data_IF_565466690524
#
_entry.id   IF_565466690524
#
_cell.length_a   1.000
_cell.length_b   1.000
_cell.length_c   1.000
_cell.angle_alpha   90.00
_cell.angle_beta   90.00
_cell.angle_gamma   90.00
#
_symmetry.space_group_name_H-M   'P 1'
#
loop_
_entity.id
_entity.type
_entity.pdbx_description
1 polymer ?
#
# COMPACT_ATOMS: atom_id res chain seq x y z
N UNK A 1 13.41 13.54 14.43
CA UNK A 1 12.93 12.25 14.43
C UNK A 1 13.36 11.71 16.22
N UNK A 2 12.39 11.64 16.75
CA UNK A 2 12.92 11.05 18.03
C UNK A 2 14.14 10.31 18.37
N UNK A 3 14.65 10.34 19.29
CA UNK A 3 15.92 9.88 19.55
C UNK A 3 16.14 7.77 19.73
N UNK A 4 14.70 7.92 19.78
CA UNK A 4 14.81 6.18 19.86
C UNK A 4 13.90 5.38 18.89
N UNK A 5 14.22 5.99 17.64
CA UNK A 5 13.48 5.10 16.48
C UNK A 5 14.96 4.50 16.08
N UNK A 6 14.84 3.19 15.86
CA UNK A 6 15.95 2.58 14.71
C UNK A 6 14.84 2.41 13.70
N UNK A 7 15.96 2.73 12.73
CA UNK A 7 15.31 1.53 10.89
C UNK A 7 16.67 1.30 10.39
N UNK A 8 16.15 -0.24 10.48
CA UNK A 8 16.51 -1.44 9.66
C UNK A 8 16.36 -1.16 7.95
N UNK A 9 17.28 -1.37 7.36
CA UNK A 9 16.59 -1.02 5.35
C UNK A 9 17.19 -2.67 5.12
N UNK A 10 16.85 -3.28 3.88
CA UNK A 10 17.33 -4.22 3.30
C UNK A 10 17.39 -4.97 3.86
N UNK A 11 16.02 -5.60 4.71
CA UNK A 11 15.68 -6.85 5.77
C UNK A 11 14.24 -7.30 5.44
N UNK A 12 14.00 -8.52 5.08
CA UNK A 12 12.68 -8.76 5.27
C UNK A 12 12.54 -9.76 6.81
N UNK A 13 10.82 -9.81 7.06
CA UNK A 13 10.80 -10.51 7.80
C UNK A 13 10.25 -12.04 7.84
N UNK A 14 11.16 -12.98 8.16
CA UNK A 14 11.11 -14.81 7.31
C UNK A 14 10.13 -15.26 8.34
N UNK A 15 10.16 -14.78 9.69
CA UNK A 15 9.10 -15.85 10.73
C UNK A 15 9.04 -14.43 11.90
N UNK A 16 7.60 -14.96 12.36
CA UNK A 16 7.66 -14.29 13.76
C UNK A 16 6.86 -15.54 14.74
N UNK A 17 8.07 -15.52 15.69
CA UNK A 17 7.78 -16.50 16.68
C UNK A 17 7.24 -16.07 18.20
N UNK A 18 6.09 -16.61 19.01
CA UNK A 18 6.08 -16.46 19.96
C UNK A 18 7.26 -16.53 21.39
N UNK A 19 7.23 -16.06 22.20
CA UNK A 19 8.05 -16.06 23.08
C UNK A 19 7.79 -15.32 24.75
N UNK A 20 8.59 -16.45 25.43
CA UNK A 20 7.55 -16.38 26.93
C UNK A 20 7.35 -14.83 27.41
N UNK A 21 7.62 -13.49 26.76
CA UNK A 21 8.12 -12.36 26.98
C UNK A 21 7.44 -11.48 25.91
N UNK A 22 6.90 -11.80 24.97
CA UNK A 22 6.50 -11.28 23.68
C UNK A 22 6.36 -12.11 22.17
N UNK A 23 7.24 -11.68 21.69
CA UNK A 23 8.02 -12.02 20.23
C UNK A 23 9.15 -11.87 19.98
N UNK A 24 9.37 -13.00 19.31
CA UNK A 24 10.41 -13.05 18.28
C UNK A 24 10.51 -12.84 16.99
N UNK A 25 11.05 -11.78 16.36
CA UNK A 25 11.13 -11.32 14.37
C UNK A 25 12.49 -11.59 14.04
N UNK A 26 12.14 -12.81 13.70
CA UNK A 26 13.32 -13.17 12.57
C UNK A 26 13.69 -12.84 11.24
N UNK A 27 14.60 -11.79 11.00
CA UNK A 27 15.44 -10.99 9.55
C UNK A 27 16.23 -12.21 8.89
N UNK A 28 15.89 -11.88 7.53
CA UNK A 28 16.47 -12.32 6.54
C UNK A 28 18.07 -12.61 6.55
N UNK A 29 18.71 -11.54 7.20
CA UNK A 29 20.32 -12.30 7.79
C UNK A 29 20.19 -13.03 8.76
N UNK A 30 19.51 -14.16 9.15
CA UNK A 30 19.18 -14.59 10.63
C UNK A 30 19.76 -13.58 11.81
N UNK A 31 19.40 -12.74 11.92
CA UNK A 31 19.31 -11.27 13.12
C UNK A 31 18.21 -11.68 13.78
N UNK A 32 18.10 -11.52 15.18
CA UNK A 32 16.88 -11.97 15.68
C UNK A 32 16.35 -10.84 16.71
N UNK A 33 15.46 -10.00 16.25
CA UNK A 33 14.68 -9.00 17.55
C UNK A 33 13.80 -9.50 18.40
N UNK A 34 14.13 -9.14 19.80
CA UNK A 34 12.66 -9.48 20.64
C UNK A 34 12.44 -8.81 20.91
N UNK A 35 11.04 -8.31 21.15
CA UNK A 35 10.09 -7.69 21.22
C UNK A 35 8.47 -8.16 21.76
N UNK A 36 7.93 -7.14 22.76
CA UNK A 36 7.12 -6.51 23.32
C UNK A 36 5.64 -6.92 22.59
N UNK A 37 6.16 -6.19 21.53
CA UNK A 37 4.79 -5.78 20.55
C UNK A 37 5.37 -5.76 19.32
N UNK A 38 4.49 -6.34 18.35
CA UNK A 38 4.26 -6.06 16.91
C UNK A 38 3.18 -5.14 16.54
N UNK A 39 3.50 -4.54 14.90
CA UNK A 39 2.69 -4.13 14.49
C UNK A 39 3.23 -4.81 12.82
N UNK A 40 2.50 -5.39 12.05
CA UNK A 40 2.20 -5.68 10.66
C UNK A 40 1.73 -4.64 9.86
N UNK A 41 2.27 -3.62 9.57
CA UNK A 41 2.13 -2.51 8.35
C UNK A 41 2.74 -3.33 6.98
N UNK A 42 2.87 -4.11 6.65
CA UNK A 42 3.66 -4.76 5.48
C UNK A 42 2.93 -5.18 4.05
N UNK A 43 1.67 -4.41 4.07
CA UNK A 43 1.09 -4.17 2.67
C UNK A 43 1.01 -6.28 1.89
N UNK A 44 1.61 -6.39 0.90
CA UNK A 44 1.56 -7.78 0.40
C UNK A 44 2.61 -8.45 1.26
N UNK A 45 3.32 -8.06 2.05
CA UNK A 45 4.27 -8.82 2.87
C UNK A 45 3.71 -10.01 3.82
N UNK A 46 2.19 -9.50 4.04
CA UNK A 46 1.60 -10.36 5.03
C UNK A 46 1.30 -11.74 4.83
N UNK A 47 1.24 -12.22 3.65
CA UNK A 47 1.10 -13.55 2.88
C UNK A 47 2.13 -14.60 2.89
N UNK A 48 3.61 -13.91 3.70
CA UNK A 48 3.88 -14.47 3.91
C UNK A 48 4.80 -14.58 5.24
N UNK A 49 3.34 -13.85 6.09
CA UNK A 49 3.96 -14.03 7.62
C UNK A 49 2.45 -15.32 8.00
N UNK A 50 2.88 -15.82 8.58
CA UNK A 50 1.96 -17.34 9.02
C UNK A 50 1.05 -16.85 9.91
N UNK A 51 1.07 -15.94 10.82
CA UNK A 51 -0.50 -15.51 11.77
C UNK A 51 -1.21 -14.37 10.75
N UNK A 52 -1.24 -13.97 9.58
CA UNK A 52 -1.52 -13.45 8.71
C UNK A 52 -2.54 -14.79 7.65
N UNK A 53 -2.00 -15.64 7.29
CA UNK A 53 -2.60 -16.56 6.41
C UNK A 53 -4.20 -16.84 6.45
N UNK A 54 -4.40 -16.73 7.75
CA UNK A 54 -6.08 -17.06 8.12
C UNK A 54 -7.27 -16.03 7.22
N UNK A 55 -6.60 -14.70 6.89
CA UNK A 55 -7.67 -13.50 6.66
C UNK A 55 -7.22 -14.35 4.82
N UNK A 56 -8.41 -13.97 4.31
CA UNK A 56 -8.62 -13.84 2.74
C UNK A 56 -8.28 -12.56 1.99
N UNK A 57 -7.17 -11.94 1.63
CA UNK A 57 -6.82 -11.17 1.44
C UNK A 57 -7.17 -11.14 -0.31
N UNK A 58 -7.14 -9.89 -0.92
CA UNK A 58 -7.24 -9.41 -2.08
C UNK A 58 -5.77 -8.72 -2.76
N UNK A 59 -5.61 -9.04 -3.71
CA UNK A 59 -4.15 -8.74 -4.09
C UNK A 59 -4.26 -8.27 -5.45
N UNK A 60 -3.84 -6.71 -5.85
CA UNK A 60 -4.53 -6.17 -7.05
C UNK A 60 -2.81 -5.31 -7.57
N UNK A 61 -2.69 -5.55 -8.74
CA UNK A 61 -1.78 -5.37 -8.92
C UNK A 61 -1.54 -3.79 -9.65
N UNK A 62 -1.23 -2.76 -9.61
CA UNK A 62 -1.13 -1.38 -10.09
C UNK A 62 -0.03 -0.88 -10.96
N UNK A 63 0.25 -0.25 -11.99
CA UNK A 63 1.16 0.13 -12.66
C UNK A 63 1.43 1.94 -12.68
N UNK A 64 2.20 2.74 -12.24
CA UNK A 64 1.80 4.00 -12.62
C UNK A 64 2.33 4.35 -14.14
N UNK A 65 2.65 5.21 -14.57
CA UNK A 65 3.09 6.17 -15.87
C UNK A 65 4.21 7.41 -15.21
N UNK A 66 5.31 7.34 -15.42
CA UNK A 66 6.19 8.36 -15.00
C UNK A 66 6.71 9.10 -16.65
N UNK A 67 6.06 10.58 -16.99
CA UNK A 67 6.33 11.17 -17.97
C UNK A 67 7.52 12.41 -17.64
N UNK A 68 8.53 12.26 -18.46
CA UNK A 68 9.54 13.78 -18.17
C UNK A 68 9.33 14.96 -18.84
N UNK A 69 9.12 15.29 -18.07
CA UNK A 69 8.79 17.38 -18.19
C UNK A 69 9.41 17.40 -19.91
N UNK A 70 10.40 17.08 -20.04
CA UNK A 70 10.70 17.47 -21.72
C UNK A 70 9.37 17.07 -22.61
N UNK A 71 8.74 16.09 -22.32
CA UNK A 71 7.70 15.26 -23.29
C UNK A 71 6.29 15.94 -23.24
N UNK A 72 6.48 17.14 -22.45
CA UNK A 72 5.03 18.38 -21.34
C UNK A 72 5.43 19.18 -22.34
N UNK A 73 4.41 19.75 -23.43
CA UNK A 73 3.24 20.99 -23.52
C UNK A 73 3.37 22.08 -22.78
N UNK A 74 3.14 21.89 -22.32
CA UNK A 74 2.52 22.38 -20.75
C UNK A 74 2.47 21.52 -19.62
N UNK A 75 3.11 22.30 -18.73
CA UNK A 75 3.03 21.92 -16.52
C UNK A 75 2.03 21.62 -16.01
N UNK A 76 0.58 20.77 -15.37
CA UNK A 76 -0.30 20.55 -14.77
C UNK A 76 -0.02 21.59 -13.25
N UNK A 77 -0.65 22.16 -13.40
CA UNK A 77 -0.09 23.12 -12.06
C UNK A 77 -1.19 22.34 -10.39
N UNK A 78 -2.42 21.75 -10.98
CA UNK A 78 -2.46 20.59 -9.84
C UNK A 78 -3.05 19.68 -10.21
N UNK A 79 -3.55 18.45 -9.28
CA UNK A 79 -3.83 17.02 -9.70
C UNK A 79 -4.93 16.83 -10.71
N UNK A 80 -5.01 16.32 -11.49
CA UNK A 80 -6.41 15.72 -12.49
C UNK A 80 -6.81 14.95 -11.75
N UNK A 81 -8.25 14.51 -11.31
CA UNK A 81 -8.42 13.08 -11.29
C UNK A 81 -9.68 13.07 -12.26
N UNK A 82 -9.90 11.59 -12.98
CA UNK A 82 -10.78 10.84 -13.49
C UNK A 82 -11.19 9.92 -13.47
N UNK A 83 -11.32 9.02 -14.43
CA UNK A 83 -11.24 7.29 -14.59
C UNK A 83 -9.68 6.80 -14.00
N UNK A 84 -8.80 7.95 -13.90
CA UNK A 84 -7.14 7.84 -13.11
C UNK A 84 -7.14 9.27 -12.60
N UNK A 85 -5.44 9.43 -12.45
CA UNK A 85 -5.29 10.64 -12.55
C UNK A 85 -3.77 11.20 -13.24
N UNK A 86 -3.23 12.29 -12.66
CA UNK A 86 -2.62 13.41 -13.37
C UNK A 86 -1.64 13.93 -12.34
N UNK A 87 -0.75 13.70 -11.72
CA UNK A 87 0.09 14.83 -10.72
C UNK A 87 0.76 16.32 -11.03
N UNK A 88 0.97 16.89 -10.61
CA UNK A 88 1.62 18.07 -11.10
C UNK A 88 3.47 17.58 -10.76
N UNK A 89 4.15 18.71 -11.75
CA UNK A 89 5.22 18.06 -11.30
C UNK A 89 6.67 18.36 -10.29
N UNK A 90 7.10 16.79 -10.20
CA UNK A 90 7.18 16.57 -9.23
C UNK A 90 8.90 16.13 -9.50
N UNK A 91 10.55 16.18 -9.42
CA UNK A 91 11.61 15.40 -9.77
C UNK A 91 11.61 15.73 -11.34
N UNK A 92 11.24 16.50 -12.09
CA UNK A 92 10.91 16.32 -13.60
C UNK A 92 10.46 15.51 -14.12
N UNK A 93 9.20 14.95 -13.31
CA UNK A 93 8.28 13.72 -13.59
C UNK A 93 6.68 14.30 -13.26
N UNK A 94 6.15 13.80 -14.10
CA UNK A 94 4.65 13.84 -13.33
C UNK A 94 4.25 12.53 -13.52
N UNK A 95 3.00 12.08 -12.69
CA UNK A 95 2.42 10.95 -12.73
C UNK A 95 0.99 10.35 -13.25
N UNK A 96 1.49 9.35 -14.35
CA UNK A 96 -0.23 9.29 -14.99
C UNK A 96 -0.74 7.78 -14.20
N UNK A 97 -1.51 7.86 -13.53
CA UNK A 97 -2.24 6.34 -12.89
C UNK A 97 -3.43 6.30 -12.83
N UNK A 98 -3.86 4.94 -12.51
CA UNK A 98 -3.21 3.69 -12.12
C UNK A 98 -3.92 2.86 -12.59
N UNK A 99 -3.46 1.53 -13.46
CA UNK A 99 -3.65 0.62 -13.92
C UNK A 99 -4.12 -0.19 -12.66
N UNK A 100 -5.49 -1.17 -12.58
CA UNK A 100 -6.32 -2.22 -11.80
C UNK A 100 -6.13 -3.37 -12.01
N UNK A 101 -4.98 -4.44 -11.95
CA UNK A 101 -5.00 -5.43 -12.43
C UNK A 101 -5.36 -6.25 -11.27
N UNK A 102 -6.33 -7.45 -11.45
CA UNK A 102 -6.83 -8.21 -10.40
C UNK A 102 -6.72 -9.57 -10.81
N UNK A 103 -6.58 -10.32 -9.83
CA UNK A 103 -6.05 -11.64 -10.12
C UNK A 103 -4.98 -12.38 -11.07
N UNK A 104 -3.70 -10.93 -11.30
CA UNK A 104 -2.70 -11.27 -12.52
C UNK A 104 -1.95 -11.78 -11.54
N UNK A 105 -0.45 -12.29 -12.31
CA UNK A 105 0.89 -12.86 -11.93
C UNK A 105 1.64 -11.63 -11.45
N UNK A 106 1.94 -11.39 -10.27
CA UNK A 106 2.71 -10.83 -9.98
C UNK A 106 4.26 -10.40 -11.10
N UNK A 107 4.12 -9.22 -11.48
CA UNK A 107 5.40 -8.36 -12.64
C UNK A 107 5.93 -7.92 -11.49
N UNK A 108 7.27 -7.47 -12.17
CA UNK A 108 8.37 -6.45 -11.01
C UNK A 108 8.77 -5.76 -12.37
N UNK A 109 8.20 -5.55 -13.50
CA UNK A 109 8.52 -4.89 -14.64
C UNK A 109 7.42 -4.16 -15.25
N UNK A 110 7.73 -2.96 -15.85
CA UNK A 110 7.04 -2.12 -16.54
C UNK A 110 6.36 -2.26 -17.42
N UNK A 111 5.04 -2.47 -18.37
CA UNK A 111 4.33 -2.91 -18.88
C UNK A 111 4.24 -1.43 -20.04
N UNK A 112 4.50 -1.98 -21.19
CA UNK A 112 3.83 -0.95 -22.21
C UNK A 112 2.34 -0.78 -22.38
N UNK A 113 1.99 -2.28 -22.35
CA UNK A 113 0.27 -2.31 -22.20
C UNK A 113 -0.14 -1.61 -21.20
N UNK A 114 0.42 -1.32 -19.69
CA UNK A 114 -0.29 -0.78 -18.53
C UNK A 114 -0.07 1.11 -18.99
N UNK A 115 0.93 1.53 -19.32
CA UNK A 115 1.31 2.61 -20.05
C UNK A 115 0.18 3.13 -20.75
N UNK A 116 -0.37 2.40 -21.56
CA UNK A 116 -1.00 2.68 -23.04
C UNK A 116 -2.16 2.63 -21.91
N UNK A 117 -3.11 2.05 -21.45
CA UNK A 117 -3.82 2.04 -20.53
C UNK A 117 -4.37 3.31 -19.56
N UNK A 118 -2.83 3.36 -18.94
CA UNK A 118 -3.02 4.88 -18.17
C UNK A 118 -3.01 6.48 -19.40
N UNK A 119 -2.24 5.81 -20.14
CA UNK A 119 -2.72 7.44 -20.68
C UNK A 119 -3.98 7.41 -21.82
N UNK A 120 -4.71 6.05 -22.01
CA UNK A 120 -5.90 6.20 -22.33
C UNK A 120 -7.39 6.62 -21.32
N UNK A 121 -6.88 6.92 -20.63
CA UNK A 121 -7.59 6.93 -19.45
C UNK A 121 -7.80 8.34 -19.07
N UNK A 122 -6.61 9.50 -20.18
CA UNK A 122 -6.65 10.64 -19.75
C UNK A 122 -7.31 11.42 -20.81
N UNK A 123 -8.70 11.86 -20.15
CA UNK A 123 -9.60 12.99 -21.05
C UNK A 123 -8.99 13.83 -22.34
N UNK A 124 -9.52 13.90 -23.87
CA UNK A 124 -8.85 14.01 -24.85
C UNK A 124 -7.95 15.64 -24.52
N UNK A 125 -9.19 16.76 -23.99
CA UNK A 125 -8.75 17.90 -23.98
C UNK A 125 -8.07 17.90 -22.66
N UNK A 126 -7.72 17.03 -21.85
CA UNK A 126 -6.39 17.64 -20.81
C UNK A 126 -5.29 16.84 -21.76
N UNK A 127 -5.30 15.93 -22.44
CA UNK A 127 -3.97 15.36 -22.95
C UNK A 127 -3.54 16.27 -24.03
N UNK A 128 -4.20 17.03 -24.65
CA UNK A 128 -4.34 17.66 -25.56
C UNK A 128 -3.16 19.07 -25.47
N UNK A 129 -3.69 19.02 -24.10
CA UNK A 129 -3.29 20.48 -23.71
C UNK A 129 -2.03 20.36 -22.44
N UNK A 130 -1.73 18.90 -22.40
CA UNK A 130 -0.16 18.29 -21.73
C UNK A 130 0.85 18.00 -22.63
N UNK A 131 0.17 17.51 -23.50
CA UNK A 131 1.08 16.81 -24.57
C UNK A 131 1.19 17.42 -26.16
N UNK A 132 2.33 17.73 -26.79
CA UNK A 132 2.56 18.53 -28.02
C UNK A 132 2.63 17.12 -29.35
N UNK A 133 2.83 16.09 -29.04
CA UNK A 133 2.99 15.05 -30.02
C UNK A 133 3.04 13.37 -29.22
N UNK A 134 2.62 12.60 -30.13
CA UNK A 134 2.50 11.32 -29.65
C UNK A 134 3.38 10.86 -28.93
N UNK A 135 3.34 10.32 -27.85
CA UNK A 135 3.95 9.90 -26.18
C UNK A 135 4.42 8.62 -27.23
N UNK A 136 6.10 8.13 -27.21
CA UNK A 136 6.56 6.58 -27.48
C UNK A 136 6.41 5.76 -26.50
N UNK A 137 5.73 4.59 -26.34
CA UNK A 137 5.35 4.05 -25.35
C UNK A 137 6.55 3.25 -24.64
N UNK A 138 7.56 2.84 -25.15
CA UNK A 138 8.65 2.16 -24.94
C UNK A 138 9.81 2.96 -24.32
N UNK A 139 9.62 4.00 -24.39
CA UNK A 139 10.42 5.31 -23.77
C UNK A 139 9.59 5.79 -22.37
N UNK A 140 8.75 4.89 -21.93
CA UNK A 140 8.06 5.29 -20.13
C UNK A 140 8.61 4.60 -19.46
N UNK A 141 8.69 5.23 -18.54
CA UNK A 141 9.44 4.40 -16.84
C UNK A 141 7.55 4.86 -16.37
N UNK A 142 8.01 4.04 -15.52
CA UNK A 142 6.93 3.88 -14.10
C UNK A 142 7.06 3.54 -12.82
N UNK A 143 6.35 2.82 -12.07
CA UNK A 143 6.27 1.91 -10.99
C UNK A 143 5.35 1.13 -10.57
N UNK A 144 5.08 -0.33 -10.52
CA UNK A 144 4.30 -1.23 -10.27
C UNK A 144 4.47 -1.70 -8.50
N UNK A 145 3.35 -1.94 -8.46
CA UNK A 145 3.09 -2.62 -7.34
C UNK A 145 2.21 -3.16 -7.17
N UNK A 146 1.96 -4.07 -5.85
CA UNK A 146 0.75 -4.82 -5.36
C UNK A 146 0.03 -3.51 -4.09
N UNK A 147 -1.23 -3.79 -4.65
CA UNK A 147 -2.32 -3.04 -3.46
C UNK A 147 -2.85 -3.97 -2.81
N UNK A 148 -3.30 -4.41 -1.57
CA UNK A 148 -4.18 -5.46 -0.69
C UNK A 148 -5.18 -4.19 -0.25
N UNK A 149 -5.94 -5.19 -0.36
CA UNK A 149 -7.39 -5.04 -0.15
C UNK A 149 -8.43 -6.28 0.85
N UNK A 150 -9.62 -6.02 1.70
CA UNK A 150 -10.04 -7.07 2.28
C UNK A 150 -11.27 -7.50 1.25
N UNK A 151 -12.19 -8.00 1.44
CA UNK A 151 -13.66 -8.17 0.31
C UNK A 151 -14.18 -7.17 0.39
N UNK A 152 -14.94 -6.73 1.47
CA UNK A 152 -15.47 -5.59 2.01
C UNK A 152 -14.80 -3.81 1.62
N UNK A 153 -13.40 -4.09 1.08
CA UNK A 153 -12.89 -2.97 0.70
C UNK A 153 -12.86 -1.79 1.98
N UNK A 154 -13.03 -2.47 3.31
CA UNK A 154 -12.77 -1.70 4.84
C UNK A 154 -11.38 -2.33 5.41
N UNK A 155 -10.25 -0.81 5.62
CA UNK A 155 -9.10 -1.76 5.89
C UNK A 155 -9.32 -2.46 7.37
N UNK A 156 -8.27 -3.34 7.68
CA UNK A 156 -7.80 -3.96 8.63
C UNK A 156 -6.79 -2.64 9.61
N UNK A 157 -7.86 -2.83 11.14
CA UNK A 157 -6.58 -2.35 11.75
C UNK A 157 -6.91 -2.82 13.33
N UNK A 158 -6.42 -3.32 14.16
CA UNK A 158 -6.71 -3.66 15.62
C UNK A 158 -5.35 -4.88 15.83
N UNK A 159 -5.89 -5.66 16.89
CA UNK A 159 -5.09 -6.51 17.61
C UNK A 159 -5.85 -8.21 16.90
N UNK A 160 -4.60 -9.09 16.31
CA UNK A 160 -4.96 -10.58 15.63
C UNK A 160 -4.52 -11.46 16.44
N UNK A 161 -3.06 -11.40 17.68
CA UNK A 161 -3.39 -11.96 18.90
C UNK A 161 -2.58 -11.33 19.69
N UNK A 162 -2.76 -11.74 20.97
CA UNK A 162 -1.96 -10.72 22.01
C UNK A 162 -1.05 -10.24 21.75
N UNK A 163 -0.52 -8.91 21.67
CA UNK A 163 0.58 -7.82 21.37
C UNK A 163 0.68 -8.08 20.14
N UNK A 164 -0.01 -8.60 19.65
CA UNK A 164 0.62 -8.50 17.57
C UNK A 164 -0.89 -7.79 16.85
N UNK A 165 -0.45 -6.99 16.27
CA UNK A 165 -1.44 -6.02 15.44
C UNK A 165 -1.17 -6.00 14.19
N UNK A 166 -1.89 -5.17 13.33
CA UNK A 166 -2.09 -5.19 12.04
C UNK A 166 -2.49 -3.77 11.87
N UNK A 167 -2.30 -3.03 10.53
CA UNK A 167 -2.59 -2.11 9.86
C UNK A 167 -2.15 -2.30 8.59
N UNK A 168 -3.04 -2.60 7.35
CA UNK A 168 -3.21 -2.81 6.54
C UNK A 168 -4.21 -3.08 5.69
N UNK A 169 -4.18 -3.60 4.59
CA UNK A 169 -5.31 -4.09 3.23
C UNK A 169 -5.90 -2.18 2.91
N UNK A 170 -5.44 -1.09 3.23
CA UNK A 170 -5.89 -0.11 2.73
C UNK A 170 -6.07 0.44 1.26
N UNK A 171 -5.65 -0.58 0.59
CA UNK A 171 -6.09 -0.52 -0.49
C UNK A 171 -5.71 0.37 -1.89
N UNK A 172 -6.46 1.26 -2.61
CA UNK A 172 -6.01 2.50 -3.56
C UNK A 172 -6.15 3.80 -2.49
N UNK A 173 -6.43 3.81 -1.00
CA UNK A 173 -6.45 4.81 -0.64
C UNK A 173 -5.42 4.62 0.75
N UNK A 174 -4.46 4.52 0.67
CA UNK A 174 -3.20 4.23 1.65
C UNK A 174 -2.76 5.43 2.12
N UNK A 175 -2.60 6.52 1.06
CA UNK A 175 -2.07 7.92 1.49
C UNK A 175 -2.48 8.55 2.49
N UNK A 176 -4.38 8.17 2.37
CA UNK A 176 -5.06 9.28 3.01
C UNK A 176 -5.56 8.81 4.72
N UNK A 177 -5.68 7.15 4.60
CA UNK A 177 -6.24 6.73 5.30
C UNK A 177 -5.29 6.33 6.48
N UNK A 178 -3.75 5.72 6.10
CA UNK A 178 -2.80 5.27 7.20
C UNK A 178 -2.12 5.99 8.32
N UNK A 179 -1.86 7.34 8.13
CA UNK A 179 -1.94 8.43 9.03
C UNK A 179 -3.36 8.56 10.55
N UNK A 180 -4.75 8.59 10.05
CA UNK A 180 -5.62 8.77 10.74
C UNK A 180 -5.80 7.32 11.64
N UNK A 181 -5.79 5.91 10.49
CA UNK A 181 -5.37 4.17 11.52
C UNK A 181 -4.21 4.33 12.27
N UNK A 182 -3.44 5.14 12.22
CA UNK A 182 -1.75 4.60 12.62
C UNK A 182 -2.47 5.06 14.16
N UNK A 183 -2.53 6.82 14.01
CA UNK A 183 -3.25 7.13 15.23
C UNK A 183 -4.21 6.70 16.14
N UNK A 184 -5.06 6.12 15.57
CA UNK A 184 -6.25 5.17 15.98
C UNK A 184 -5.41 4.03 16.44
N UNK A 185 -4.48 3.45 15.65
CA UNK A 185 -4.20 2.10 16.66
C UNK A 185 -3.19 2.50 17.70
N UNK A 186 -2.47 3.25 17.59
CA UNK A 186 -1.43 3.89 18.39
C UNK A 186 -2.53 3.86 20.10
N UNK A 187 -3.44 4.87 19.81
CA UNK A 187 -4.61 4.93 20.42
C UNK A 187 -5.07 3.50 21.65
N UNK A 188 -5.04 2.74 20.43
CA UNK A 188 -5.70 1.17 21.12
C UNK A 188 -4.72 0.58 21.61
N UNK A 189 -3.28 0.72 21.47
CA UNK A 189 -2.07 -0.29 21.87
C UNK A 189 -1.69 1.08 23.40
N UNK A 190 -1.69 2.06 23.31
CA UNK A 190 -1.53 2.91 24.44
C UNK A 190 -2.63 2.67 25.66
N UNK A 191 -3.94 2.06 25.44
CA UNK A 191 -5.03 2.66 26.31
C UNK A 191 -5.66 3.38 26.33
N UNK A 192 -5.50 4.50 25.10
CA UNK A 192 -5.56 5.97 24.65
C UNK A 192 -7.31 5.78 24.45
N UNK A 193 -8.12 7.32 24.21
CA UNK A 193 -9.36 7.40 23.53
C UNK A 193 -9.20 7.06 22.04
N UNK A 194 -9.64 6.55 21.10
CA UNK A 194 -9.18 6.70 19.81
C UNK A 194 -10.00 7.65 19.29
N UNK A 195 -9.39 8.76 18.08
CA UNK A 195 -10.43 9.68 17.42
C UNK A 195 -11.45 9.45 16.81
N UNK A 196 -11.27 7.56 16.56
CA UNK A 196 -12.50 7.35 15.59
C UNK A 196 -13.56 6.59 15.97
N UNK A 197 -15.00 6.78 15.79
CA UNK A 197 -15.96 6.39 16.62
C UNK A 197 -16.40 4.80 16.82
N UNK A 198 -16.97 4.23 16.97
CA UNK A 198 -17.19 2.73 17.71
C UNK A 198 -17.48 1.67 16.17
N UNK A 199 -17.87 2.52 15.66
CA UNK A 199 -19.05 2.00 14.21
C UNK A 199 -17.04 1.85 13.19
N UNK A 200 -16.80 3.12 13.33
CA UNK A 200 -15.38 2.66 12.21
C UNK A 200 -14.44 2.00 13.03
N UNK A 201 -14.22 1.78 14.31
CA UNK A 201 -13.56 1.00 14.58
C UNK A 201 -14.11 -0.26 14.60
N UNK A 202 -15.42 -0.58 15.15
CA UNK A 202 -15.86 -2.39 14.23
C UNK A 202 -15.57 -2.54 13.18
N UNK A 203 -15.89 -1.52 12.13
CA UNK A 203 -15.58 -1.57 10.31
C UNK A 203 -13.94 -2.23 10.28
N UNK A 204 -12.87 -1.74 10.98
CA UNK A 204 -11.69 -1.64 11.00
C UNK A 204 -11.10 -2.94 11.49
N UNK A 205 -11.96 -3.50 12.56
CA UNK A 205 -11.38 -4.86 13.37
C UNK A 205 -10.99 -5.89 12.07
N UNK A 206 -9.83 -6.69 12.31
CA UNK A 206 -9.39 -7.59 11.55
C UNK A 206 -10.12 -9.11 11.97
N UNK A 207 -10.76 -9.11 13.28
CA UNK A 207 -11.40 -10.61 13.35
C UNK A 207 -13.26 -10.47 13.18
N UNK A 208 -13.26 -9.42 12.14
CA UNK A 208 -14.42 -8.77 11.50
C UNK A 208 -14.76 -10.24 10.04
N UNK A 209 -13.60 -10.37 9.74
CA UNK A 209 -12.99 -10.99 8.51
C UNK A 209 -13.21 -12.62 9.02
N UNK A 210 -13.63 -13.33 8.31
CA UNK A 210 -14.01 -14.95 8.60
C UNK A 210 -12.55 -15.15 7.90
N UNK A 211 -12.17 -15.83 9.43
CA UNK A 211 -10.64 -17.15 8.94
C UNK A 211 -11.25 -18.08 8.47
N UNK A 212 -10.61 -17.66 6.98
CA UNK A 212 -10.76 -19.44 6.12
C UNK A 212 -9.62 -20.23 6.95
N UNK A 213 -10.36 -21.18 7.60
CA UNK A 213 -9.44 -22.27 8.37
C UNK A 213 -8.93 -23.09 7.23
N UNK A 214 -7.80 -23.09 7.28
CA UNK A 214 -7.03 -24.25 6.13
C UNK A 214 -7.21 -25.11 6.93
N UNK A 215 -8.35 -26.31 6.20
CA UNK A 215 -8.26 -27.81 6.74
C UNK A 215 -7.29 -28.27 6.19
#
# INVERSE_FOLDING_TARGET
MPNDIEIIFGQEIIDINKDNNGWEVVLSNNQKINTEIIILACSEGLKNIRQTNVFNLQYTQGQITHIEKNKLKNLPKSNFSFSGYVTPLIDDLITVGATFEKNSTKRNYVSNKANKINLNNIPEEIFQSLFSEKIILDQLDGRVSMRVSTFDRMPMMGQIEKNLYILSALGARGMIMAPLLGDALASIILDQPSGLDIEMLKGCDPNRIERSFLA
#
